data_IF_967233939310
#
_entry.id   IF_967233939310
#
_cell.length_a   1.000
_cell.length_b   1.000
_cell.length_c   1.000
_cell.angle_alpha   90.00
_cell.angle_beta   90.00
_cell.angle_gamma   90.00
#
_symmetry.space_group_name_H-M   'P 1'
#
loop_
_entity.id
_entity.type
_entity.pdbx_description
1 polymer ?
#
# COMPACT_ATOMS: atom_id res chain seq x y z
N UNK A 1 21.15 -1.77 -10.88
CA UNK A 1 20.18 -2.94 -11.20
C UNK A 1 19.40 -3.20 -9.70
N UNK A 2 19.60 -3.06 -8.68
CA UNK A 2 19.15 -3.84 -7.51
C UNK A 2 17.91 -2.52 -7.04
N UNK A 3 18.10 -1.58 -7.37
CA UNK A 3 17.17 -0.21 -6.75
C UNK A 3 15.64 -0.34 -7.12
N UNK A 4 15.60 -0.83 -8.94
CA UNK A 4 14.49 -0.81 -9.32
C UNK A 4 14.00 -1.95 -9.19
N UNK A 5 14.46 -3.24 -8.62
CA UNK A 5 13.73 -4.39 -8.41
C UNK A 5 12.82 -3.93 -6.63
N UNK A 6 13.80 -3.60 -5.92
CA UNK A 6 12.95 -3.15 -4.68
C UNK A 6 11.90 -2.05 -4.84
N UNK A 7 12.03 -1.34 -5.88
CA UNK A 7 10.56 -0.58 -6.06
C UNK A 7 9.49 -1.22 -6.49
N UNK A 8 10.18 -1.57 -7.91
CA UNK A 8 8.60 -3.09 -8.26
C UNK A 8 8.05 -3.57 -6.96
N UNK A 9 8.99 -4.67 -6.61
CA UNK A 9 8.15 -5.61 -5.28
C UNK A 9 7.33 -4.25 -4.16
N UNK A 10 8.18 -3.33 -4.04
CA UNK A 10 7.16 -2.36 -3.45
C UNK A 10 5.78 -1.63 -3.95
N UNK A 11 5.88 -1.74 -5.30
CA UNK A 11 4.74 -1.65 -5.77
C UNK A 11 3.56 -2.61 -6.08
N UNK A 12 3.92 -4.15 -6.12
CA UNK A 12 3.27 -5.20 -6.16
C UNK A 12 2.93 -5.51 -5.17
N UNK A 13 3.44 -5.02 -4.01
CA UNK A 13 2.87 -5.00 -2.13
C UNK A 13 1.83 -4.18 -1.75
N UNK A 14 2.01 -3.25 -2.70
CA UNK A 14 1.08 -1.85 -2.51
C UNK A 14 -0.37 -2.08 -2.81
N UNK A 15 -0.64 -2.81 -4.76
CA UNK A 15 -1.36 -3.04 -5.53
C UNK A 15 -2.09 -3.99 -4.44
N UNK A 16 -1.61 -5.36 -4.29
CA UNK A 16 -1.77 -6.73 -3.35
C UNK A 16 -2.83 -5.83 -2.16
N UNK A 17 -2.26 -5.19 -0.90
CA UNK A 17 -2.49 -4.58 0.11
C UNK A 17 -3.58 -3.57 0.06
N UNK A 18 -3.68 -3.00 -1.58
CA UNK A 18 -4.61 -2.03 -1.72
C UNK A 18 -6.20 -2.82 -1.71
N UNK A 19 -5.95 -3.66 -2.53
CA UNK A 19 -7.10 -4.83 -2.92
C UNK A 19 -7.27 -5.34 -1.60
N UNK A 20 -6.98 -5.68 -0.80
CA UNK A 20 -7.13 -6.20 0.51
C UNK A 20 -7.97 -5.07 1.58
N UNK A 21 -7.57 -3.73 1.17
CA UNK A 21 -8.64 -3.07 1.88
C UNK A 21 -9.63 -2.58 1.37
N UNK A 22 -9.77 -2.54 0.15
CA UNK A 22 -10.95 -2.40 -0.55
C UNK A 22 -11.94 -3.51 -0.54
N UNK A 23 -11.38 -4.41 -0.43
CA UNK A 23 -12.20 -5.84 0.30
C UNK A 23 -12.95 -5.84 1.58
N UNK A 24 -11.74 -5.12 2.29
CA UNK A 24 -12.23 -5.01 3.96
C UNK A 24 -13.08 -3.64 4.00
N UNK A 25 -13.44 -3.10 3.40
CA UNK A 25 -14.27 -1.59 3.62
C UNK A 25 -15.58 -2.22 2.56
N UNK A 26 -15.62 -3.36 1.46
CA UNK A 26 -16.85 -3.42 0.91
C UNK A 26 -17.61 -5.07 1.85
N UNK A 27 -16.88 -5.38 2.61
CA UNK A 27 -17.28 -6.33 3.80
C UNK A 27 -17.95 -5.48 4.72
N UNK A 28 -17.44 -4.41 5.70
CA UNK A 28 -18.26 -3.31 6.31
C UNK A 28 -19.26 -3.02 5.64
N UNK A 29 -19.19 -2.70 4.31
CA UNK A 29 -20.88 -1.72 3.38
C UNK A 29 -21.51 -3.57 3.28
N UNK A 30 -20.92 -4.36 3.47
CA UNK A 30 -22.19 -5.34 3.33
C UNK A 30 -23.17 -5.50 4.66
N UNK A 31 -22.21 -5.48 6.10
CA UNK A 31 -22.30 -5.58 7.12
C UNK A 31 -23.29 -4.28 7.21
N UNK A 32 -23.31 -3.10 7.24
CA UNK A 32 -24.23 -1.79 6.82
C UNK A 32 -25.44 -2.17 6.14
N UNK A 33 -25.43 -2.67 4.79
CA UNK A 33 -26.20 -2.84 4.21
C UNK A 33 -27.64 -3.85 4.41
N UNK A 34 -26.96 -4.64 5.75
CA UNK A 34 -27.58 -6.08 6.34
C UNK A 34 -28.32 -5.34 7.11
N UNK A 35 -28.26 -4.08 8.05
CA UNK A 35 -28.46 -3.48 9.20
C UNK A 35 -27.65 -3.84 9.89
N UNK A 36 -26.39 -4.53 10.25
CA UNK A 36 -25.79 -4.47 11.45
C UNK A 36 -25.47 -3.38 12.06
N UNK A 37 -25.36 -2.91 13.69
CA UNK A 37 -24.82 -2.04 14.32
C UNK A 37 -24.03 -1.01 14.09
N UNK A 38 -23.14 0.15 13.76
CA UNK A 38 -21.72 0.25 13.94
C UNK A 38 -21.39 -0.43 15.05
N UNK A 39 -22.19 -0.42 16.44
CA UNK A 39 -21.20 -1.40 17.53
C UNK A 39 -21.63 -2.33 18.00
N UNK A 40 -21.88 -3.16 16.47
CA UNK A 40 -22.34 -4.66 16.39
C UNK A 40 -20.76 -5.73 16.41
N UNK A 41 -20.36 -6.63 17.11
CA UNK A 41 -19.03 -6.96 17.17
C UNK A 41 -18.35 -7.64 15.88
N UNK A 42 -19.78 -7.83 14.64
CA UNK A 42 -19.35 -8.00 13.43
C UNK A 42 -18.79 -7.36 12.80
N UNK A 43 -19.55 -5.74 13.07
CA UNK A 43 -18.46 -4.41 12.54
C UNK A 43 -17.76 -4.17 13.08
N UNK A 44 -17.45 -4.37 14.29
CA UNK A 44 -16.06 -3.55 15.24
C UNK A 44 -15.21 -5.14 14.62
N UNK A 45 -15.61 -6.20 14.12
CA UNK A 45 -14.52 -6.99 13.63
C UNK A 45 -13.89 -6.90 12.50
N UNK A 46 -14.79 -6.68 11.62
CA UNK A 46 -14.36 -5.92 10.28
C UNK A 46 -13.87 -4.49 10.26
N UNK A 47 -13.87 -3.83 11.20
CA UNK A 47 -13.54 -2.31 11.19
C UNK A 47 -12.07 -2.81 11.70
N UNK A 48 -11.61 -3.53 12.83
CA UNK A 48 -10.13 -4.12 13.08
C UNK A 48 -9.50 -4.27 12.02
N UNK A 49 -9.98 -4.96 11.52
CA UNK A 49 -9.57 -5.45 9.82
C UNK A 49 -9.19 -4.66 9.11
N UNK A 50 -9.75 -3.95 8.54
CA UNK A 50 -10.08 -2.51 7.45
C UNK A 50 -8.77 -1.53 8.23
N UNK A 51 -8.63 -1.58 9.46
CA UNK A 51 -7.73 -0.32 10.21
C UNK A 51 -6.48 -1.23 9.59
N UNK A 52 -6.31 -2.34 10.21
CA UNK A 52 -4.79 -3.17 9.95
C UNK A 52 -4.34 -3.03 8.78
N UNK A 53 -5.40 -3.35 7.80
CA UNK A 53 -4.76 -3.16 6.54
C UNK A 53 -4.38 -1.73 5.81
N UNK A 54 -5.21 -0.85 6.19
CA UNK A 54 -5.17 0.19 5.73
C UNK A 54 -3.84 1.24 6.22
N UNK A 55 -3.28 0.91 7.82
CA UNK A 55 -2.45 1.03 8.35
C UNK A 55 -1.19 0.21 7.35
N UNK A 56 -1.24 -1.05 7.37
CA UNK A 56 -0.09 -1.66 6.48
C UNK A 56 -0.21 -0.63 4.95
N UNK A 57 -1.19 -0.41 4.37
CA UNK A 57 -0.69 0.05 3.46
C UNK A 57 0.08 1.63 3.11
N UNK A 58 -0.67 2.05 4.20
CA UNK A 58 0.02 3.47 4.49
C UNK A 58 1.51 3.70 4.31
N UNK A 59 1.91 2.47 5.57
CA UNK A 59 3.23 2.18 5.90
C UNK A 59 4.44 1.92 4.69
N UNK A 60 3.87 0.71 3.71
CA UNK A 60 4.36 0.69 2.45
C UNK A 60 4.45 1.75 1.31
N UNK A 61 3.27 2.89 1.20
CA UNK A 61 3.11 3.78 0.67
C UNK A 61 4.72 4.58 0.67
N UNK A 62 4.92 4.94 2.36
CA UNK A 62 5.78 5.96 3.29
C UNK A 62 7.04 5.59 2.09
N UNK A 63 7.13 4.21 2.93
CA UNK A 63 8.46 3.55 1.94
C UNK A 63 8.63 3.34 1.07
N UNK A 64 7.94 3.13 -0.55
CA UNK A 64 7.85 3.24 -1.80
C UNK A 64 8.04 4.86 -1.92
N UNK A 65 7.47 5.91 -1.40
CA UNK A 65 7.58 7.11 -1.77
C UNK A 65 9.48 7.18 -1.80
N UNK A 66 9.48 7.10 -0.51
CA UNK A 66 11.17 7.47 0.60
C UNK A 66 11.85 6.78 -0.89
N UNK A 67 11.82 5.31 -0.90
CA UNK A 67 12.84 4.94 -1.73
C UNK A 67 12.61 4.86 -2.78
N UNK A 68 11.55 5.78 -4.14
CA UNK A 68 11.37 6.12 -5.33
C UNK A 68 12.27 7.87 -5.21
N UNK A 69 12.14 8.48 -3.99
CA UNK A 69 12.94 9.76 -3.88
C UNK A 69 14.28 9.80 -4.04
N UNK A 70 14.77 8.73 -2.97
CA UNK A 70 16.10 8.46 -3.07
C UNK A 70 16.71 8.41 -4.49
N UNK A 71 15.93 7.31 -5.28
CA UNK A 71 16.32 7.02 -6.13
C UNK A 71 16.64 7.89 -7.29
N UNK A 72 15.47 8.77 -7.37
CA UNK A 72 15.33 9.96 -7.74
C UNK A 72 16.54 11.05 -7.89
N UNK A 73 17.07 11.67 -6.67
CA UNK A 73 18.10 11.98 -5.85
C UNK A 73 19.15 11.62 -6.39
N UNK A 74 19.39 10.12 -5.82
CA UNK A 74 20.79 9.58 -6.92
C UNK A 74 21.29 9.31 -8.56
N UNK A 75 20.18 9.39 -9.24
CA UNK A 75 20.02 9.54 -10.79
C UNK A 75 20.52 11.08 -11.06
N UNK A 76 19.91 12.37 -9.86
CA UNK A 76 20.10 13.44 -10.35
C UNK A 76 21.95 13.89 -10.12
N UNK A 77 22.33 13.44 -9.01
CA UNK A 77 23.35 13.70 -8.50
C UNK A 77 24.81 12.52 -8.95
N UNK A 78 24.58 11.75 -9.58
CA UNK A 78 25.49 10.78 -10.68
C UNK A 78 24.75 10.67 -11.98
N UNK A 79 25.02 11.41 -12.86
CA UNK A 79 25.21 10.93 -13.96
C UNK A 79 25.18 9.74 -15.24
N UNK A 80 26.64 9.20 -14.52
CA UNK A 80 26.83 8.17 -14.88
C UNK A 80 25.86 6.85 -14.57
N UNK A 81 25.39 6.75 -13.77
CA UNK A 81 24.16 5.89 -13.40
C UNK A 81 22.73 5.48 -14.57
N UNK A 82 22.46 7.01 -15.50
CA UNK A 82 21.49 7.21 -16.12
C UNK A 82 22.42 6.05 -17.36
N UNK A 83 23.62 6.25 -17.77
CA UNK A 83 23.92 5.62 -18.80
C UNK A 83 23.84 3.95 -19.56
N UNK A 84 23.20 3.36 -18.43
CA UNK A 84 23.32 1.76 -18.58
C UNK A 84 21.81 1.28 -18.59
N UNK A 85 20.98 1.86 -19.69
CA UNK A 85 19.79 1.51 -20.31
C UNK A 85 20.03 2.06 -21.60
N UNK A 86 20.69 0.97 -22.64
CA UNK A 86 20.17 0.67 -23.63
C UNK A 86 20.33 -0.83 -23.86
#
# INVERSE_FOLDING_TARGET
MAYSEGLISLAVDLALVGEQVELARIAMTRLADKGYSLSSPEMLEANETFSKLSNQFLALQEQYETYRDELLRNQKTNPALSQKID
#
